data_IF_735777917038
#
_entry.id   IF_735777917038
#
_cell.length_a   1.000
_cell.length_b   1.000
_cell.length_c   1.000
_cell.angle_alpha   90.00
_cell.angle_beta   90.00
_cell.angle_gamma   90.00
#
_symmetry.space_group_name_H-M   'P 1'
#
loop_
_entity.id
_entity.type
_entity.pdbx_description
1 polymer ?
#
# COMPACT_ATOMS: atom_id res chain seq x y z
N UNK A 1 19.10 -15.53 -66.56
CA UNK A 1 19.40 -15.19 -65.46
C UNK A 1 18.34 -14.49 -64.58
N UNK A 2 17.31 -14.78 -63.97
CA UNK A 2 15.94 -14.45 -63.25
C UNK A 2 15.81 -14.77 -62.12
N UNK A 3 16.42 -15.70 -61.20
CA UNK A 3 16.05 -16.04 -59.77
C UNK A 3 15.81 -14.47 -59.01
N UNK A 4 16.87 -13.56 -59.36
CA UNK A 4 17.21 -12.57 -58.29
C UNK A 4 16.18 -12.07 -57.97
N UNK A 5 15.37 -11.59 -58.76
CA UNK A 5 14.07 -10.53 -58.36
C UNK A 5 12.60 -11.18 -58.00
N UNK A 6 12.90 -12.67 -57.22
CA UNK A 6 11.37 -13.07 -56.45
C UNK A 6 12.28 -13.05 -54.86
N UNK A 7 13.34 -12.82 -54.42
CA UNK A 7 14.23 -12.60 -53.40
C UNK A 7 14.15 -10.96 -52.78
N UNK A 8 14.13 -9.86 -53.67
CA UNK A 8 13.98 -8.76 -53.42
C UNK A 8 13.06 -8.98 -53.32
N UNK A 9 11.39 -8.86 -53.74
CA UNK A 9 10.52 -8.48 -53.32
C UNK A 9 9.68 -9.36 -52.29
N UNK A 10 10.40 -10.26 -51.94
CA UNK A 10 9.70 -11.27 -50.69
C UNK A 10 10.86 -10.54 -49.16
N UNK A 11 11.73 -9.86 -49.39
CA UNK A 11 12.59 -8.91 -48.03
C UNK A 11 11.68 -7.66 -48.22
N UNK A 12 11.52 -7.28 -49.28
CA UNK A 12 10.31 -5.97 -48.74
C UNK A 12 9.26 -6.47 -48.51
N UNK A 13 8.32 -7.34 -48.36
CA UNK A 13 7.15 -7.49 -47.62
C UNK A 13 7.19 -8.19 -46.31
N UNK A 14 8.57 -8.77 -45.92
CA UNK A 14 8.69 -8.84 -44.59
C UNK A 14 9.09 -7.83 -43.60
N UNK A 15 10.23 -7.02 -44.40
CA UNK A 15 10.78 -5.49 -44.31
C UNK A 15 9.07 -4.58 -43.47
N UNK A 16 7.87 -4.72 -44.86
CA UNK A 16 6.73 -4.34 -44.28
C UNK A 16 5.96 -4.71 -43.29
N UNK A 17 5.50 -6.00 -43.08
CA UNK A 17 5.12 -6.67 -42.28
C UNK A 17 5.63 -6.57 -40.47
N UNK A 18 6.71 -6.24 -40.66
CA UNK A 18 7.52 -5.91 -39.43
C UNK A 18 7.30 -4.52 -38.68
N UNK A 19 7.41 -3.93 -39.91
CA UNK A 19 6.79 -2.40 -39.72
C UNK A 19 5.43 -2.31 -39.82
N UNK A 20 4.76 -2.81 -40.33
CA UNK A 20 3.19 -2.79 -39.80
C UNK A 20 2.83 -3.29 -38.07
N UNK A 21 3.58 -4.54 -37.65
CA UNK A 21 3.73 -5.38 -36.48
C UNK A 21 4.06 -4.50 -35.34
N UNK A 22 5.17 -3.45 -35.59
CA UNK A 22 5.97 -2.64 -34.98
C UNK A 22 4.78 -1.23 -34.49
N UNK A 23 3.80 -1.05 -35.56
CA UNK A 23 3.54 0.09 -35.49
C UNK A 23 1.93 -0.11 -34.59
N UNK A 24 1.77 -1.57 -34.85
CA UNK A 24 0.42 -2.18 -34.02
C UNK A 24 0.55 -2.11 -32.68
N UNK A 25 1.89 -2.90 -32.32
CA UNK A 25 2.71 -3.36 -30.88
C UNK A 25 2.66 -1.81 -30.20
N UNK A 26 3.29 -0.77 -30.79
CA UNK A 26 3.33 0.93 -30.59
C UNK A 26 1.73 0.91 -30.32
N UNK A 27 0.70 0.86 -30.97
CA UNK A 27 -0.87 1.13 -30.58
C UNK A 27 -1.15 0.97 -29.40
N UNK A 28 -0.89 -0.57 -29.34
CA UNK A 28 -1.16 -1.40 -28.37
C UNK A 28 -1.03 -0.87 -26.85
N UNK A 29 0.58 -0.93 -26.81
CA UNK A 29 1.10 -0.01 -25.87
C UNK A 29 0.32 1.36 -25.39
N UNK A 30 0.21 1.99 -25.99
CA UNK A 30 -0.60 3.24 -25.98
C UNK A 30 -1.63 3.50 -25.26
N UNK A 31 -2.42 2.35 -26.09
CA UNK A 31 -3.50 2.00 -25.72
C UNK A 31 -3.75 1.93 -23.99
N UNK A 32 -2.96 0.66 -24.10
CA UNK A 32 -3.14 0.30 -22.20
C UNK A 32 -2.37 1.13 -21.31
N UNK A 33 -1.38 2.17 -22.00
CA UNK A 33 -0.88 3.02 -21.20
C UNK A 33 -1.72 4.77 -20.63
N UNK A 34 -2.73 4.74 -21.84
CA UNK A 34 -4.02 4.98 -21.40
C UNK A 34 -4.78 4.79 -20.74
N UNK A 35 -5.17 3.87 -21.09
CA UNK A 35 -6.11 2.90 -20.16
C UNK A 35 -6.07 2.98 -18.38
N UNK A 36 -4.47 2.42 -18.17
CA UNK A 36 -3.46 2.61 -16.87
C UNK A 36 -4.00 3.74 -16.12
N UNK A 37 -3.57 5.35 -16.78
CA UNK A 37 -3.88 5.97 -16.59
C UNK A 37 -4.62 6.75 -15.92
N UNK A 38 -5.86 6.46 -16.99
CA UNK A 38 -7.62 6.78 -16.40
C UNK A 38 -8.06 6.00 -15.40
N UNK A 39 -7.40 4.20 -15.31
CA UNK A 39 -7.70 3.85 -13.78
C UNK A 39 -7.30 4.17 -12.67
N UNK A 40 -5.86 4.64 -12.82
CA UNK A 40 -5.30 5.55 -11.31
C UNK A 40 -5.50 6.84 -11.27
N UNK A 41 -6.28 7.79 -12.47
CA UNK A 41 -6.42 8.34 -12.07
C UNK A 41 -8.41 8.67 -11.37
N UNK A 42 -9.19 7.88 -11.80
CA UNK A 42 -10.22 7.67 -11.27
C UNK A 42 -9.93 6.74 -9.60
N UNK A 43 -8.96 6.12 -9.34
CA UNK A 43 -8.81 5.68 -8.20
C UNK A 43 -8.45 6.74 -7.14
N UNK A 44 -7.51 7.92 -7.88
CA UNK A 44 -6.91 8.99 -6.94
C UNK A 44 -8.26 9.65 -6.92
N UNK A 45 -9.34 10.46 -7.83
CA UNK A 45 -10.31 10.70 -7.62
C UNK A 45 -11.45 10.50 -6.85
N UNK A 46 -12.19 8.82 -6.71
CA UNK A 46 -12.41 8.41 -5.57
C UNK A 46 -11.70 8.43 -3.61
N UNK A 47 -10.49 8.57 -4.24
CA UNK A 47 -9.22 8.34 -2.92
C UNK A 47 -9.83 9.99 -2.22
N UNK A 48 -10.02 11.53 -3.53
CA UNK A 48 -9.89 12.94 -2.95
C UNK A 48 -10.93 12.85 -2.26
N UNK A 49 -12.17 11.65 -2.33
CA UNK A 49 -13.25 12.48 -1.74
C UNK A 49 -12.93 11.25 -0.75
N UNK A 50 -12.52 9.95 -0.59
CA UNK A 50 -12.78 9.06 0.59
C UNK A 50 -12.04 9.48 1.97
N UNK A 51 -10.57 9.93 1.54
CA UNK A 51 -9.28 9.81 2.25
C UNK A 51 -10.02 10.88 3.35
N UNK A 52 -10.72 12.49 2.93
CA UNK A 52 -11.12 13.17 4.25
C UNK A 52 -12.04 12.84 4.74
N UNK A 53 -13.29 12.43 4.40
CA UNK A 53 -14.11 11.70 4.90
C UNK A 53 -13.74 10.56 5.90
N UNK A 54 -12.99 9.90 5.54
CA UNK A 54 -12.28 9.23 6.69
C UNK A 54 -11.73 9.62 7.34
N UNK A 55 -10.87 10.53 7.31
CA UNK A 55 -10.16 11.19 8.45
C UNK A 55 -10.93 11.90 9.16
N UNK A 56 -12.69 12.66 8.96
CA UNK A 56 -13.13 12.89 10.02
C UNK A 56 -13.75 12.26 10.85
N UNK A 57 -14.10 10.81 9.70
CA UNK A 57 -14.66 9.90 10.86
C UNK A 57 -13.86 9.17 11.76
N UNK A 58 -11.93 9.19 11.54
CA UNK A 58 -11.45 8.75 12.51
C UNK A 58 -11.47 9.81 13.37
N UNK A 59 -11.44 11.02 13.58
CA UNK A 59 -11.07 11.94 14.62
C UNK A 59 -12.73 12.25 15.00
N UNK A 60 -13.78 12.04 14.76
CA UNK A 60 -15.27 11.58 15.63
C UNK A 60 -15.09 10.06 16.27
N UNK A 61 -14.18 8.94 15.38
CA UNK A 61 -14.21 8.04 16.83
C UNK A 61 -13.38 7.65 17.73
N UNK A 62 -12.64 8.72 17.56
CA UNK A 62 -11.71 9.09 18.34
C UNK A 62 -11.95 9.46 19.52
N UNK A 63 -12.47 11.07 19.08
CA UNK A 63 -13.24 11.70 19.89
C UNK A 63 -14.28 11.14 21.08
N UNK A 64 -15.18 10.31 20.41
CA UNK A 64 -16.14 9.07 21.00
C UNK A 64 -15.35 8.60 22.21
N UNK A 65 -14.08 7.82 21.22
CA UNK A 65 -14.01 6.69 22.56
C UNK A 65 -13.02 7.53 23.75
N UNK A 66 -12.38 8.90 23.73
CA UNK A 66 -12.41 9.70 24.46
C UNK A 66 -13.21 9.86 25.64
N UNK A 67 -14.31 10.06 25.13
CA UNK A 67 -15.37 10.68 26.12
C UNK A 67 -16.51 9.30 26.91
N UNK A 68 -16.54 8.56 25.97
CA UNK A 68 -16.28 7.13 26.98
C UNK A 68 -15.66 6.67 27.64
N UNK A 69 -14.60 6.78 27.59
CA UNK A 69 -13.56 7.08 29.01
C UNK A 69 -13.53 7.49 29.78
N UNK A 70 -13.74 9.04 29.21
CA UNK A 70 -14.03 9.75 30.51
C UNK A 70 -15.41 9.38 31.32
N UNK A 71 -16.01 9.15 30.83
CA UNK A 71 -17.52 8.35 31.34
C UNK A 71 -16.71 7.44 31.90
N UNK A 72 -16.39 6.33 31.64
CA UNK A 72 -16.32 5.06 32.31
C UNK A 72 -14.95 5.54 33.61
N UNK A 73 -14.53 6.65 33.04
CA UNK A 73 -13.04 6.78 34.78
C UNK A 73 -14.44 7.82 35.34
N UNK A 74 -15.13 8.50 35.32
CA UNK A 74 -16.15 9.57 36.02
C UNK A 74 -17.08 8.69 37.48
N UNK A 75 -16.86 6.89 36.33
CA UNK A 75 -18.16 6.12 36.89
C UNK A 75 -16.91 5.44 38.22
N UNK A 76 -16.21 5.50 37.64
CA UNK A 76 -14.98 4.96 39.01
C UNK A 76 -14.82 6.03 40.10
N UNK A 77 -14.77 6.91 39.56
CA UNK A 77 -14.33 8.23 40.46
C UNK A 77 -15.53 8.46 41.39
N UNK A 78 -17.00 7.97 40.82
CA UNK A 78 -17.93 8.29 41.93
C UNK A 78 -17.81 7.36 42.96
N UNK A 79 -17.36 6.03 42.66
CA UNK A 79 -17.51 4.59 43.66
C UNK A 79 -16.28 4.93 44.90
N UNK A 80 -15.84 5.79 44.69
CA UNK A 80 -14.47 6.24 45.49
C UNK A 80 -15.08 7.65 45.93
N UNK A 81 -15.88 8.46 45.52
CA UNK A 81 -16.33 9.73 46.44
C UNK A 81 -15.82 10.29 47.44
N UNK A 82 -15.34 9.40 48.18
CA UNK A 82 -15.25 9.54 50.15
C UNK A 82 -13.89 10.09 50.11
N UNK A 83 -12.78 9.50 48.64
CA UNK A 83 -11.47 9.64 49.28
C UNK A 83 -11.40 11.09 48.44
N UNK A 84 -10.43 11.66 48.82
CA UNK A 84 -9.84 13.11 48.29
C UNK A 84 -9.15 12.47 46.96
N UNK A 85 -8.63 11.50 47.09
CA UNK A 85 -7.84 11.05 45.58
C UNK A 85 -8.46 10.68 44.51
N UNK A 86 -10.00 10.36 44.73
CA UNK A 86 -10.96 9.22 43.72
C UNK A 86 -10.54 9.42 42.31
N UNK A 87 -10.52 10.92 41.74
CA UNK A 87 -10.24 10.77 40.58
C UNK A 87 -8.72 10.38 40.00
N UNK A 88 -7.51 10.19 40.71
CA UNK A 88 -6.08 9.41 40.62
C UNK A 88 -6.42 8.10 41.14
N UNK A 89 -7.03 7.36 41.38
CA UNK A 89 -7.63 6.25 41.41
C UNK A 89 -8.41 5.58 40.60
N UNK A 90 -9.51 6.40 39.76
CA UNK A 90 -10.29 6.21 38.62
C UNK A 90 -8.87 6.09 37.42
N UNK A 91 -8.35 7.11 37.14
CA UNK A 91 -6.86 7.43 36.40
C UNK A 91 -6.49 6.38 36.24
N UNK A 92 -6.05 5.95 37.12
CA UNK A 92 -4.57 5.25 37.54
C UNK A 92 -5.54 3.42 37.13
N UNK A 93 -6.87 3.14 37.38
CA UNK A 93 -7.37 1.76 37.40
C UNK A 93 -7.48 1.60 36.26
N UNK A 94 -8.44 2.85 35.44
CA UNK A 94 -9.08 2.92 33.64
C UNK A 94 -7.98 2.60 32.98
N UNK A 95 -6.53 3.57 33.04
CA UNK A 95 -5.99 3.52 32.31
C UNK A 95 -4.85 1.90 32.67
N UNK A 96 -4.39 1.54 33.51
CA UNK A 96 -3.75 0.17 33.61
C UNK A 96 -5.06 -0.75 32.81
N UNK A 97 -5.98 -0.97 33.07
CA UNK A 97 -6.81 -1.79 31.87
C UNK A 97 -6.74 -1.41 30.54
N UNK A 98 -6.67 0.30 30.42
CA UNK A 98 -6.42 0.24 28.94
C UNK A 98 -4.57 -0.28 28.44
N UNK A 99 -4.07 -0.23 29.11
CA UNK A 99 -2.57 -0.67 29.06
C UNK A 99 -2.29 -2.00 28.97
N UNK A 100 -3.52 -3.13 29.73
CA UNK A 100 -3.16 -4.12 29.57
C UNK A 100 -3.97 -4.98 28.02
N UNK A 101 -4.97 -4.16 27.51
CA UNK A 101 -5.73 -4.50 26.63
C UNK A 101 -4.97 -3.80 25.29
N UNK A 102 -4.58 -2.93 25.10
CA UNK A 102 -3.64 -2.55 24.29
C UNK A 102 -2.56 -3.12 24.03
N UNK A 103 -2.36 -3.41 25.29
CA UNK A 103 -0.70 -4.36 25.07
C UNK A 103 -0.60 -5.67 24.33
N UNK A 104 -1.46 -5.95 25.00
CA UNK A 104 -2.20 -7.23 24.21
C UNK A 104 -2.31 -7.25 22.70
N UNK A 105 -3.58 -6.54 22.07
CA UNK A 105 -3.42 -6.29 20.59
C UNK A 105 -2.18 -6.18 20.31
N UNK A 106 -1.89 -4.95 20.82
CA UNK A 106 -0.87 -4.31 20.15
C UNK A 106 0.26 -5.61 20.18
N UNK A 107 0.83 -6.57 21.18
CA UNK A 107 1.53 -7.50 20.98
C UNK A 107 1.20 -8.92 19.92
N UNK A 108 -0.02 -8.73 20.11
CA UNK A 108 -0.45 -9.98 18.83
C UNK A 108 -0.89 -9.11 17.61
N UNK A 109 -0.81 -7.67 17.35
CA UNK A 109 -0.82 -7.40 16.20
C UNK A 109 1.15 -7.17 15.54
N UNK A 110 2.07 -6.81 16.49
CA UNK A 110 3.77 -6.79 16.41
C UNK A 110 3.67 -8.42 16.01
N UNK A 111 3.46 -9.37 16.32
CA UNK A 111 3.72 -10.58 16.69
C UNK A 111 3.18 -11.02 14.74
N UNK A 112 2.06 -10.92 14.59
CA UNK A 112 1.40 -11.11 13.03
C UNK A 112 1.88 -10.47 12.19
N UNK A 113 2.21 -9.45 11.94
CA UNK A 113 3.69 -8.69 11.21
C UNK A 113 4.43 -9.18 10.74
N UNK A 114 5.14 -9.46 12.10
CA UNK A 114 6.62 -10.26 12.22
C UNK A 114 6.70 -11.59 11.46
N UNK A 115 5.56 -12.27 11.96
CA UNK A 115 5.57 -13.92 11.31
C UNK A 115 5.17 -13.76 9.52
N UNK A 116 3.96 -13.20 9.24
CA UNK A 116 3.46 -13.23 8.24
C UNK A 116 4.58 -11.97 7.17
N UNK A 117 4.58 -10.81 7.42
CA UNK A 117 5.78 -10.00 7.09
C UNK A 117 4.70 -9.12 6.22
N UNK A 118 4.98 -7.77 6.71
CA UNK A 118 3.91 -6.40 6.03
C UNK A 118 4.66 -6.04 4.80
N UNK A 119 5.80 -6.96 4.13
CA UNK A 119 6.42 -7.14 2.56
C UNK A 119 6.33 -8.33 2.58
N UNK A 120 5.93 -8.80 1.14
CA UNK A 120 6.36 -10.03 0.48
C UNK A 120 7.31 -10.62 0.46
N UNK A 121 8.39 -11.00 0.78
CA UNK A 121 10.05 -11.03 1.10
C UNK A 121 10.08 -12.33 -0.26
N UNK A 122 9.62 -12.48 -0.52
CA UNK A 122 10.30 -13.14 -1.90
C UNK A 122 10.35 -11.87 -3.28
N UNK A 123 8.81 -10.84 -3.07
CA UNK A 123 9.36 -10.12 -4.29
C UNK A 123 10.44 -9.10 -4.11
N UNK A 124 11.03 -8.78 -2.64
CA UNK A 124 11.90 -8.12 -2.39
C UNK A 124 13.18 -9.12 -2.54
N UNK A 125 13.43 -9.85 -2.53
CA UNK A 125 14.44 -10.73 -2.41
C UNK A 125 14.75 -10.77 -3.95
N UNK A 126 14.21 -11.14 -4.94
CA UNK A 126 14.03 -11.09 -6.34
C UNK A 126 14.24 -9.68 -6.62
N UNK A 127 13.92 -8.62 -6.78
CA UNK A 127 14.20 -6.94 -6.83
C UNK A 127 15.41 -7.06 -6.47
N UNK A 128 16.40 -7.37 -5.08
CA UNK A 128 17.76 -7.13 -4.80
C UNK A 128 18.45 -8.17 -5.78
N UNK A 129 18.02 -9.37 -6.16
CA UNK A 129 18.96 -9.98 -7.07
C UNK A 129 18.90 -9.39 -8.09
N UNK A 130 17.70 -9.24 -8.79
CA UNK A 130 18.03 -8.26 -10.10
C UNK A 130 18.84 -6.65 -10.06
N UNK A 131 18.67 -5.66 -9.38
CA UNK A 131 19.48 -5.05 -8.88
C UNK A 131 20.71 -4.93 -8.62
N UNK A 132 21.50 -5.90 -8.16
CA UNK A 132 22.98 -6.99 -8.42
C UNK A 132 23.46 -7.54 -9.37
N UNK A 133 22.58 -8.02 -10.02
CA UNK A 133 22.67 -8.34 -11.80
C UNK A 133 22.64 -7.23 -12.44
N UNK A 134 22.41 -5.67 -12.55
CA UNK A 134 22.35 -4.92 -13.61
C UNK A 134 23.38 -4.28 -13.17
N UNK A 135 23.82 -4.21 -12.03
CA UNK A 135 24.73 -3.84 -11.17
C UNK A 135 26.26 -4.62 -11.72
N UNK A 136 26.15 -6.28 -11.89
CA UNK A 136 27.25 -6.60 -12.33
C UNK A 136 27.42 -6.28 -13.73
N UNK A 137 26.75 -6.50 -14.48
CA UNK A 137 26.70 -6.40 -15.85
C UNK A 137 26.35 -5.09 -16.37
N UNK A 138 26.51 -3.41 -15.43
CA UNK A 138 26.81 -2.31 -16.26
C UNK A 138 28.03 -2.21 -15.89
N UNK A 139 28.91 -3.13 -14.78
CA UNK A 139 30.37 -2.42 -13.99
C UNK A 139 31.34 -3.41 -15.47
N UNK A 140 30.72 -3.93 -16.14
CA UNK A 140 32.14 -4.73 -16.76
C UNK A 140 32.19 -3.99 -18.22
N UNK A 141 32.92 -3.33 -18.91
CA UNK A 141 33.23 -2.91 -19.73
C UNK A 141 33.93 -3.82 -20.29
N UNK A 142 33.17 -4.56 -20.95
CA UNK A 142 34.05 -5.35 -22.09
C UNK A 142 35.07 -4.61 -23.38
#
# INVERSE_FOLDING_TARGET
MNENRYAENHSKNLAAIIAELKDEIKDFVQTRVEMFKSEVRETLDAWKTAVPLAAVAVVLLVTAYLLLTITVVALVAVAFWNNPYHWFFAFLIVGVVWSIGGGILGWMALHEFQSKGLFPKKTIEVLKADKMWIQSEAGDPV
#
